data_IF_998133135898
#
_entry.id   IF_998133135898
#
_cell.length_a   1.000
_cell.length_b   1.000
_cell.length_c   1.000
_cell.angle_alpha   90.00
_cell.angle_beta   90.00
_cell.angle_gamma   90.00
#
_symmetry.space_group_name_H-M   'P 1'
#
loop_
_entity.id
_entity.type
_entity.pdbx_description
1 polymer ?
#
# COMPACT_ATOMS: atom_id res chain seq x y z
N UNK A 1 -3.36 8.06 7.00
CA UNK A 1 -4.38 7.63 6.93
C UNK A 1 -5.02 7.25 6.07
N UNK A 2 -5.49 5.79 5.67
CA UNK A 2 -5.82 5.43 4.51
C UNK A 2 -7.29 5.51 4.61
N UNK A 3 -7.98 6.55 3.52
CA UNK A 3 -9.30 7.23 3.61
C UNK A 3 -10.23 6.42 2.73
N UNK A 4 -9.72 5.54 1.45
CA UNK A 4 -10.38 4.22 0.58
C UNK A 4 -9.53 3.47 -0.01
N UNK A 5 -10.07 2.30 -0.29
CA UNK A 5 -9.10 1.19 -0.99
C UNK A 5 -9.93 1.01 -2.44
N UNK A 6 -9.37 0.94 -3.54
CA UNK A 6 -9.94 0.31 -4.80
C UNK A 6 -10.75 -0.76 -4.84
N UNK A 7 -10.32 -1.36 -4.20
CA UNK A 7 -10.82 -2.87 -4.35
C UNK A 7 -11.44 -3.40 -2.57
N UNK A 8 -12.70 -3.79 -2.09
CA UNK A 8 -13.47 -4.29 -1.54
C UNK A 8 -12.73 -4.93 -0.93
N UNK A 9 -11.98 -6.16 -1.18
CA UNK A 9 -11.73 -7.25 -0.53
C UNK A 9 -10.15 -7.05 0.12
N UNK A 10 -9.31 -6.00 -0.23
CA UNK A 10 -8.32 -5.16 0.33
C UNK A 10 -8.72 -4.62 1.72
N UNK A 11 -10.32 -4.10 1.71
CA UNK A 11 -10.54 -2.92 2.71
C UNK A 11 -11.09 -4.14 3.69
N UNK A 12 -11.94 -4.97 3.56
CA UNK A 12 -11.82 -6.12 4.19
C UNK A 12 -10.98 -7.16 5.07
N UNK A 13 -10.06 -7.57 4.17
CA UNK A 13 -9.28 -7.59 4.93
C UNK A 13 -8.08 -7.07 6.01
N UNK A 14 -8.39 -5.64 5.61
CA UNK A 14 -7.29 -4.43 6.68
C UNK A 14 -8.58 -4.17 7.91
N UNK A 15 -9.69 -4.15 7.31
CA UNK A 15 -10.47 -3.37 8.66
C UNK A 15 -11.20 -4.29 9.21
N UNK A 16 -12.03 -5.44 8.60
CA UNK A 16 -12.43 -6.31 9.09
C UNK A 16 -11.45 -7.97 9.73
N UNK A 17 -10.44 -7.65 8.94
CA UNK A 17 -9.83 -8.63 9.47
C UNK A 17 -10.84 -10.64 8.60
N UNK A 18 -10.71 -9.77 7.35
CA UNK A 18 -11.11 -10.91 6.82
C UNK A 18 -10.16 -11.54 5.93
N UNK A 19 -10.01 -12.92 5.98
CA UNK A 19 -9.00 -13.54 4.74
C UNK A 19 -9.36 -13.42 3.21
N UNK A 20 -8.29 -12.45 2.65
CA UNK A 20 -8.60 -13.25 0.79
C UNK A 20 -7.48 -14.31 -0.33
N UNK A 21 -8.20 -14.84 -0.53
CA UNK A 21 -8.19 -16.01 -1.49
C UNK A 21 -7.11 -15.05 -2.77
N UNK A 22 -7.02 -14.04 -2.39
CA UNK A 22 -6.29 -13.00 -3.34
C UNK A 22 -4.68 -13.23 -3.31
N UNK A 23 -4.04 -13.45 -1.86
CA UNK A 23 -3.27 -13.36 -1.10
C UNK A 23 -2.65 -14.52 -1.24
N UNK A 24 -1.09 -14.41 -1.26
CA UNK A 24 -0.73 -15.71 -1.03
C UNK A 24 -0.65 -15.70 0.87
N UNK A 25 -0.87 -17.00 1.59
CA UNK A 25 -1.29 -17.10 3.18
C UNK A 25 0.18 -16.53 3.73
N UNK A 26 1.63 -16.65 3.13
CA UNK A 26 2.64 -16.42 3.77
C UNK A 26 2.80 -14.73 3.70
N UNK A 27 2.38 -14.00 2.52
CA UNK A 27 2.26 -12.56 2.24
C UNK A 27 1.39 -11.80 3.36
N UNK A 28 0.42 -12.50 4.01
CA UNK A 28 -0.41 -11.41 5.04
C UNK A 28 -0.58 -11.20 5.99
N UNK A 29 0.97 -11.63 6.75
CA UNK A 29 1.49 -10.94 7.64
C UNK A 29 1.88 -9.28 7.49
N UNK A 30 3.06 -9.32 6.72
CA UNK A 30 3.66 -8.64 6.03
C UNK A 30 3.19 -7.58 5.04
N UNK A 31 1.80 -8.18 4.32
CA UNK A 31 0.59 -6.93 3.91
C UNK A 31 0.03 -6.20 4.55
N UNK A 32 -0.47 -6.52 5.67
CA UNK A 32 -1.16 -6.60 7.07
C UNK A 32 -0.22 -5.15 7.61
N UNK A 33 1.26 -5.43 7.88
CA UNK A 33 1.89 -4.58 8.48
C UNK A 33 2.12 -3.20 7.24
N UNK A 34 2.31 -4.11 6.40
CA UNK A 34 2.40 -2.44 5.48
C UNK A 34 1.18 -1.30 4.95
N UNK A 35 0.00 -2.03 5.21
CA UNK A 35 -1.12 -1.44 5.39
C UNK A 35 -1.20 -0.71 6.36
N UNK A 36 -0.71 -1.03 7.70
CA UNK A 36 -1.09 -0.19 8.84
C UNK A 36 0.20 1.13 8.98
N UNK A 37 1.30 1.00 8.42
CA UNK A 37 2.38 1.39 7.80
C UNK A 37 1.34 2.73 7.10
N UNK A 38 0.91 2.47 6.60
CA UNK A 38 0.52 3.51 5.55
C UNK A 38 -0.78 4.43 6.25
N UNK A 39 -1.37 3.92 7.11
CA UNK A 39 -2.60 4.65 7.73
C UNK A 39 -1.74 5.20 9.06
N UNK A 40 -1.10 4.52 10.02
CA UNK A 40 0.08 5.52 10.93
C UNK A 40 0.51 6.83 9.93
N UNK A 41 1.47 6.91 9.08
CA UNK A 41 1.56 8.02 7.94
C UNK A 41 0.64 9.31 7.79
N UNK A 42 1.59 10.08 8.76
CA UNK A 42 1.34 11.51 8.31
C UNK A 42 2.00 12.42 7.92
N UNK A 43 3.47 11.84 7.55
CA UNK A 43 3.97 12.79 6.33
C UNK A 43 5.24 11.47 5.48
N UNK A 44 5.28 12.18 4.64
CA UNK A 44 6.61 11.33 3.15
C UNK A 44 7.58 10.96 4.37
N UNK A 45 8.18 10.97 5.33
CA UNK A 45 9.55 10.81 6.12
C UNK A 45 8.54 9.19 6.53
N UNK A 46 7.85 9.20 7.19
CA UNK A 46 6.86 8.33 7.72
C UNK A 46 7.08 7.04 6.78
N UNK A 47 7.13 6.89 5.54
CA UNK A 47 6.79 6.32 4.52
C UNK A 47 7.50 5.56 3.87
N UNK A 48 9.15 6.51 4.30
CA UNK A 48 10.24 6.05 3.61
C UNK A 48 10.99 5.11 4.89
N UNK A 49 10.29 5.33 5.96
CA UNK A 49 10.97 4.07 7.12
C UNK A 49 9.98 2.82 7.12
N UNK A 50 10.92 1.70 7.27
CA UNK A 50 12.38 1.58 6.74
C UNK A 50 12.31 1.60 5.53
N UNK A 51 13.71 2.13 4.89
CA UNK A 51 14.25 1.75 3.64
C UNK A 51 13.68 1.00 2.42
N UNK A 52 13.36 -0.44 2.98
CA UNK A 52 13.07 -1.62 2.50
C UNK A 52 11.31 -1.18 1.79
N UNK A 53 10.86 -0.47 2.53
CA UNK A 53 9.46 -0.11 1.93
C UNK A 53 9.50 0.29 0.31
N UNK A 54 10.42 1.12 -0.57
CA UNK A 54 11.18 1.72 -1.50
C UNK A 54 9.62 2.62 -1.39
N UNK A 55 9.64 3.34 -0.89
CA UNK A 55 8.60 4.37 -1.07
C UNK A 55 9.13 5.25 -2.29
N UNK A 56 8.43 5.08 -3.57
CA UNK A 56 8.27 5.31 -4.72
C UNK A 56 7.14 6.78 -5.10
N UNK A 57 7.92 7.12 -6.31
CA UNK A 57 6.66 8.47 -6.51
C UNK A 57 6.51 7.73 -8.09
N UNK A 58 5.78 7.98 -8.69
CA UNK A 58 5.11 6.94 -10.12
C UNK A 58 5.24 7.91 -11.51
N UNK A 59 5.25 7.50 -11.99
CA UNK A 59 5.35 8.44 -13.25
C UNK A 59 4.56 7.97 -14.50
N UNK A 60 4.36 8.70 -15.54
CA UNK A 60 3.46 8.13 -16.83
C UNK A 60 2.42 8.40 -16.85
N UNK A 61 1.61 7.92 -16.84
CA UNK A 61 -0.12 7.84 -16.68
C UNK A 61 -0.53 7.43 -14.99
N UNK A 62 0.57 6.99 -14.54
CA UNK A 62 0.37 7.32 -13.02
C UNK A 62 1.29 8.07 -12.15
N UNK A 63 1.28 8.99 -12.76
CA UNK A 63 1.75 10.63 -12.02
C UNK A 63 1.14 10.74 -11.04
N UNK A 64 1.11 10.99 -9.81
CA UNK A 64 0.39 11.69 -8.42
C UNK A 64 0.31 10.13 -7.76
N UNK A 65 0.31 9.37 -7.88
CA UNK A 65 0.65 7.84 -7.71
C UNK A 65 1.71 7.56 -6.99
N UNK A 66 1.85 6.86 -5.93
CA UNK A 66 3.19 6.35 -5.23
C UNK A 66 2.93 4.98 -4.87
N UNK A 67 4.53 4.10 -4.64
CA UNK A 67 3.81 2.63 -4.33
C UNK A 67 4.81 2.59 -3.09
N UNK A 68 4.35 1.32 -2.17
CA UNK A 68 5.30 1.18 -1.12
C UNK A 68 5.56 -0.74 -1.39
N UNK A 69 6.60 -1.25 -1.36
CA UNK A 69 6.95 -2.56 -1.54
C UNK A 69 6.56 -3.19 -0.24
N UNK A 70 5.86 -4.16 -0.69
CA UNK A 70 5.49 -5.33 0.29
C UNK A 70 6.20 -6.45 0.55
N UNK A 71 7.12 -6.79 -1.14
CA UNK A 71 7.86 -8.08 -1.49
C UNK A 71 8.62 -7.84 -2.94
N UNK A 72 9.54 -8.58 -2.79
CA UNK A 72 9.91 -8.96 -4.19
C UNK A 72 9.04 -8.73 -5.58
N UNK A 73 7.37 -9.27 -4.73
CA UNK A 73 6.73 -9.35 -6.50
C UNK A 73 5.62 -8.69 -5.97
N UNK A 74 5.08 -7.74 -4.52
CA UNK A 74 4.09 -7.40 -4.41
C UNK A 74 4.24 -6.00 -3.51
N UNK A 75 3.43 -5.10 -4.32
CA UNK A 75 3.43 -3.62 -4.10
C UNK A 75 2.22 -2.89 -3.73
N UNK A 76 1.98 -1.82 -2.73
CA UNK A 76 0.78 -1.39 -3.09
C UNK A 76 1.45 0.03 -3.27
N UNK A 77 0.16 0.21 -4.04
CA UNK A 77 0.01 1.68 -5.20
C UNK A 77 -1.10 2.26 -4.43
N UNK A 78 -0.87 3.82 -4.18
CA UNK A 78 -1.90 4.42 -3.81
C UNK A 78 -1.41 5.69 -3.97
N UNK A 79 -2.92 6.85 -4.06
CA UNK A 79 -2.70 8.47 -4.07
C UNK A 79 -1.94 9.05 -2.76
N UNK A 80 -1.43 9.26 -2.57
CA UNK A 80 -1.10 10.44 -1.22
C UNK A 80 -0.98 11.74 -1.18
N UNK A 81 -1.63 11.85 -0.49
CA UNK A 81 -1.69 13.40 -0.21
C UNK A 81 -0.93 13.85 1.40
N UNK A 82 0.97 14.92 0.96
CA UNK A 82 1.82 14.56 1.87
C UNK A 82 1.55 15.72 2.85
N UNK A 83 0.49 16.56 2.06
CA UNK A 83 -0.51 17.78 3.01
C UNK A 83 -1.07 17.67 3.73
N UNK A 84 -2.24 16.63 3.82
CA UNK A 84 -3.33 16.03 4.44
C UNK A 84 -2.67 14.51 5.22
N UNK A 85 -1.93 14.04 4.50
CA UNK A 85 -1.38 12.12 5.89
C UNK A 85 -2.62 11.71 4.95
N UNK A 86 -3.08 11.21 4.25
CA UNK A 86 -4.24 10.24 3.55
C UNK A 86 -3.65 9.82 2.37
N UNK A 87 -3.92 8.77 2.08
CA UNK A 87 -3.75 7.72 1.22
C UNK A 87 -5.06 7.38 0.84
N UNK A 88 -5.25 7.44 -0.60
CA UNK A 88 -6.30 7.04 -1.67
C UNK A 88 -6.48 5.95 -2.48
N UNK A 89 -7.69 5.13 -2.94
CA UNK A 89 -7.96 4.65 -4.32
C UNK A 89 -6.47 3.48 -3.78
N UNK A 90 -6.17 3.10 -2.45
CA UNK A 90 -5.34 1.60 -2.59
C UNK A 90 -5.59 0.62 -2.67
N UNK A 91 -4.77 -0.16 -3.97
CA UNK A 91 -4.45 -1.08 -4.30
C UNK A 91 -3.09 -2.23 -4.33
N UNK A 92 -3.63 -3.79 -4.38
CA UNK A 92 -2.30 -4.23 -4.16
C UNK A 92 -1.64 -4.88 -5.92
N UNK A 93 -0.82 -4.69 -6.31
CA UNK A 93 -0.22 -4.52 -7.27
C UNK A 93 0.76 -5.71 -7.36
N UNK A 94 0.54 -7.00 -8.13
CA UNK A 94 1.56 -8.12 -8.14
C UNK A 94 2.41 -7.24 -9.84
N UNK A 95 3.78 -7.11 -9.24
CA UNK A 95 4.73 -6.47 -10.08
C UNK A 95 5.52 -7.31 -10.23
N UNK A 96 5.38 -8.90 -10.75
CA UNK A 96 6.20 -9.32 -11.29
C UNK A 96 6.45 -9.70 -12.69
N UNK A 97 6.87 -8.10 -13.00
CA UNK A 97 6.86 -8.38 -14.56
C UNK A 97 8.42 -8.45 -14.54
N UNK A 98 9.23 -8.96 -15.72
CA UNK A 98 10.48 -9.19 -16.48
C UNK A 98 11.21 -8.39 -15.25
#
# INVERSE_FOLDING_TARGET
MIENFRDDWLRAFFVEDKRAKRIPADLEQRLFRKLQLIDDATTDADLRVPPSNHFEKLSGHLEGWHSIRVNQQWRLIFQWDGDSGKARDLYLDNHSYR
#
